data_IF_148749730443
#
_entry.id   IF_148749730443
#
_cell.length_a   1.000
_cell.length_b   1.000
_cell.length_c   1.000
_cell.angle_alpha   90.00
_cell.angle_beta   90.00
_cell.angle_gamma   90.00
#
_symmetry.space_group_name_H-M   'P 1'
#
loop_
_entity.id
_entity.type
_entity.pdbx_description
1 polymer ?
#
# COMPACT_ATOMS: atom_id res chain seq x y z
N UNK A 1 -1.47 14.86 2.95
CA UNK A 1 -0.26 15.00 3.98
C UNK A 1 -0.37 16.45 4.37
N UNK A 2 -0.21 17.21 3.70
CA UNK A 2 -0.35 18.48 4.99
C UNK A 2 -1.71 18.68 5.09
N UNK A 3 -2.90 17.91 5.07
CA UNK A 3 -3.92 18.70 5.50
C UNK A 3 -3.73 17.72 7.17
N UNK A 4 -3.18 17.11 7.06
CA UNK A 4 -3.01 16.52 8.32
C UNK A 4 -1.67 16.72 9.24
N UNK A 5 -0.98 17.39 8.87
CA UNK A 5 0.31 18.20 9.71
C UNK A 5 0.24 18.37 10.58
N UNK A 6 -0.83 19.23 11.09
CA UNK A 6 -1.09 20.28 12.14
C UNK A 6 -1.74 19.51 12.96
N UNK A 7 -1.64 17.76 13.00
CA UNK A 7 -2.16 17.38 13.90
C UNK A 7 -1.20 16.41 14.47
N UNK A 8 0.01 16.09 13.46
CA UNK A 8 1.35 15.02 14.01
C UNK A 8 2.16 15.90 14.27
N UNK A 9 2.80 15.35 15.38
CA UNK A 9 4.17 15.67 16.01
C UNK A 9 5.16 16.27 14.85
N UNK A 10 5.92 17.11 15.74
CA UNK A 10 7.19 17.64 14.83
C UNK A 10 8.41 17.51 15.73
N UNK A 11 9.75 17.41 14.78
CA UNK A 11 10.59 16.47 15.93
C UNK A 11 11.64 17.95 15.50
N UNK A 12 12.57 18.40 16.69
CA UNK A 12 13.25 19.71 16.38
C UNK A 12 14.99 19.40 17.28
N UNK A 13 15.70 19.91 17.27
CA UNK A 13 17.15 19.76 17.66
C UNK A 13 18.09 18.47 16.70
N UNK A 14 19.20 18.68 17.46
CA UNK A 14 19.82 17.83 17.03
C UNK A 14 19.78 16.30 17.31
N UNK A 15 18.78 16.12 18.61
CA UNK A 15 18.19 14.87 19.60
C UNK A 15 17.13 14.50 19.00
N UNK A 16 16.62 14.97 18.03
CA UNK A 16 15.00 14.90 17.22
C UNK A 16 13.74 14.73 18.66
N UNK A 17 13.94 16.28 19.16
CA UNK A 17 12.89 15.60 20.25
C UNK A 17 11.49 15.67 19.63
N UNK A 18 10.57 14.82 20.15
CA UNK A 18 9.32 15.22 19.74
C UNK A 18 8.81 16.31 20.50
N UNK A 19 7.64 16.89 19.55
CA UNK A 19 6.72 17.93 19.88
C UNK A 19 4.94 17.69 19.85
N UNK A 20 4.66 17.65 20.09
CA UNK A 20 3.10 17.54 20.21
C UNK A 20 2.78 18.63 19.60
N UNK A 21 1.56 18.73 18.70
CA UNK A 21 1.02 19.66 18.30
C UNK A 21 -0.10 20.10 19.38
N UNK A 22 -0.51 21.68 19.39
CA UNK A 22 -1.52 22.05 20.78
C UNK A 22 -2.96 21.48 19.93
N UNK A 23 -3.90 20.35 20.46
CA UNK A 23 -5.39 19.65 19.91
C UNK A 23 -5.94 20.95 20.66
N UNK A 24 -7.07 20.79 19.96
CA UNK A 24 -8.83 20.82 20.55
C UNK A 24 -8.90 20.02 21.59
N UNK A 25 -10.03 19.86 22.37
CA UNK A 25 -10.48 18.34 22.87
C UNK A 25 -10.96 17.17 22.05
N UNK A 26 -11.83 17.50 20.96
CA UNK A 26 -12.34 16.62 20.28
C UNK A 26 -11.25 16.27 18.64
N UNK A 27 -10.32 16.82 19.42
CA UNK A 27 -8.96 16.70 17.83
C UNK A 27 -8.22 15.41 18.69
N UNK A 28 -7.33 14.30 17.50
CA UNK A 28 -6.69 13.25 18.17
C UNK A 28 -4.99 13.84 17.10
N UNK A 29 -4.30 13.13 18.24
CA UNK A 29 -3.00 13.32 17.72
C UNK A 29 -2.62 12.07 16.50
N UNK A 30 -2.42 12.83 15.03
CA UNK A 30 -1.75 11.65 14.17
C UNK A 30 -0.48 11.25 14.10
N UNK A 31 -0.51 9.95 13.70
CA UNK A 31 0.99 9.38 14.32
C UNK A 31 1.02 8.98 12.56
N UNK A 32 2.47 9.54 11.96
CA UNK A 32 2.37 8.77 10.39
C UNK A 32 3.24 7.80 10.59
N UNK A 33 2.42 6.50 10.02
CA UNK A 33 3.09 5.06 9.37
C UNK A 33 3.36 4.75 7.88
N UNK A 34 4.77 4.81 7.96
CA UNK A 34 5.21 4.18 6.60
C UNK A 34 4.93 2.80 6.60
N UNK A 35 5.06 2.62 5.20
CA UNK A 35 5.50 0.96 4.77
C UNK A 35 5.78 0.84 3.17
N UNK A 36 6.77 -0.45 3.53
CA UNK A 36 7.59 -0.74 2.23
C UNK A 36 7.41 -2.03 2.18
N UNK A 37 8.05 -2.93 1.62
CA UNK A 37 8.89 -4.61 1.31
C UNK A 37 10.29 -3.97 0.79
N UNK A 38 11.08 -4.84 1.32
CA UNK A 38 12.71 -4.44 0.85
C UNK A 38 13.10 -6.10 0.28
N UNK A 39 13.38 -6.44 -0.91
CA UNK A 39 14.54 -7.78 -1.06
C UNK A 39 15.72 -7.50 -0.63
N UNK A 40 16.31 -9.02 -0.10
CA UNK A 40 17.17 -9.28 0.16
C UNK A 40 17.78 -10.35 -0.17
N UNK A 41 19.03 -10.57 -1.05
CA UNK A 41 19.53 -11.52 -2.06
C UNK A 41 20.21 -12.04 -1.52
N UNK A 42 20.69 -13.29 -0.93
CA UNK A 42 21.97 -14.14 -0.61
C UNK A 42 23.34 -13.97 -1.33
N UNK A 43 23.40 -13.50 -2.28
CA UNK A 43 24.37 -13.61 -3.40
C UNK A 43 24.76 -11.44 -3.53
N UNK A 44 24.15 -10.96 -3.21
CA UNK A 44 24.17 -9.48 -3.00
C UNK A 44 25.17 -9.07 -1.91
N UNK A 45 26.85 -8.85 -2.73
CA UNK A 45 27.74 -8.21 -2.50
C UNK A 45 28.40 -6.94 -2.74
N UNK A 46 29.45 -6.28 -2.29
CA UNK A 46 30.48 -5.51 -2.61
C UNK A 46 30.86 -5.72 -4.20
N UNK A 47 30.19 -4.43 -5.06
CA UNK A 47 30.78 -4.87 -6.18
C UNK A 47 32.33 -5.32 -6.75
N UNK A 48 33.03 -4.23 -6.18
CA UNK A 48 34.42 -3.86 -6.13
C UNK A 48 35.20 -4.89 -4.60
N UNK A 49 36.01 -5.95 -5.43
CA UNK A 49 36.76 -6.47 -4.03
C UNK A 49 38.29 -6.12 -4.73
N UNK A 50 39.59 -6.20 -3.58
CA UNK A 50 40.58 -6.13 -3.95
C UNK A 50 41.13 -8.07 -3.84
N UNK A 51 41.79 -7.93 -4.83
CA UNK A 51 42.21 -9.99 -4.68
C UNK A 51 44.11 -10.04 -4.99
N UNK A 52 44.58 -10.70 -4.74
CA UNK A 52 46.12 -11.13 -5.52
C UNK A 52 45.91 -11.11 -7.07
N UNK A 53 47.04 -10.97 -7.41
CA UNK A 53 47.31 -10.75 -9.19
C UNK A 53 46.95 -11.74 -9.79
N UNK A 54 46.03 -13.00 -10.10
CA UNK A 54 46.23 -14.15 -10.37
C UNK A 54 45.07 -14.94 -9.96
N UNK A 55 44.45 -14.65 -8.53
CA UNK A 55 43.58 -15.31 -7.66
C UNK A 55 42.45 -14.16 -7.74
N UNK A 56 41.20 -14.32 -8.79
CA UNK A 56 40.24 -13.61 -8.93
C UNK A 56 39.14 -14.47 -8.11
N UNK A 57 38.37 -13.70 -6.61
CA UNK A 57 37.48 -14.32 -5.91
C UNK A 57 36.65 -15.10 -6.71
N UNK A 58 36.27 -16.45 -6.55
CA UNK A 58 34.78 -16.78 -7.33
C UNK A 58 33.38 -16.12 -7.04
N UNK A 59 33.37 -15.17 -7.54
CA UNK A 59 31.64 -14.92 -7.56
C UNK A 59 30.47 -16.25 -8.05
N UNK A 60 29.62 -16.44 -6.87
CA UNK A 60 28.17 -17.03 -7.50
C UNK A 60 27.46 -16.24 -8.81
N UNK A 61 26.66 -16.67 -9.73
CA UNK A 61 26.69 -16.46 -10.50
C UNK A 61 24.85 -15.48 -10.20
N UNK A 62 24.33 -14.43 -10.64
CA UNK A 62 23.10 -14.08 -10.42
C UNK A 62 23.09 -13.86 -8.23
N UNK A 63 22.29 -13.33 -8.50
CA UNK A 63 21.65 -12.81 -7.39
C UNK A 63 20.96 -14.07 -5.85
N UNK A 64 21.18 -14.98 -6.79
CA UNK A 64 20.16 -16.06 -5.66
C UNK A 64 19.14 -16.18 -4.79
N UNK A 65 19.41 -17.08 -4.14
CA UNK A 65 18.14 -17.07 -3.16
C UNK A 65 17.77 -15.62 -2.33
N UNK A 66 16.50 -15.15 -2.22
CA UNK A 66 15.89 -14.00 -1.57
C UNK A 66 14.85 -14.17 -0.09
N UNK A 67 15.29 -13.10 0.43
CA UNK A 67 13.81 -12.76 1.80
C UNK A 67 13.76 -11.75 1.62
N UNK A 68 12.33 -11.61 1.01
CA UNK A 68 11.48 -10.75 1.17
C UNK A 68 11.31 -10.01 2.55
N UNK A 69 11.08 -8.65 3.02
CA UNK A 69 11.18 -8.13 4.49
C UNK A 69 9.40 -6.98 3.93
N UNK A 70 8.48 -7.05 5.04
CA UNK A 70 7.80 -6.43 4.58
C UNK A 70 7.88 -5.70 6.06
N UNK A 71 7.37 -4.23 6.12
CA UNK A 71 7.73 -3.70 7.72
C UNK A 71 7.13 -2.70 7.59
N UNK A 72 7.13 -1.90 8.81
CA UNK A 72 6.47 -0.70 9.14
C UNK A 72 7.10 0.35 9.87
N UNK A 73 7.48 1.58 10.04
CA UNK A 73 8.06 2.68 10.25
C UNK A 73 7.63 4.09 11.15
N UNK A 74 7.45 3.82 12.48
CA UNK A 74 6.57 5.31 12.94
C UNK A 74 7.97 6.48 12.67
N UNK A 75 7.30 7.42 12.87
CA UNK A 75 8.18 8.40 12.85
C UNK A 75 8.83 8.73 14.19
N UNK A 76 8.06 8.40 15.11
CA UNK A 76 8.07 8.86 17.16
C UNK A 76 9.15 7.85 17.72
N UNK A 77 8.47 6.20 17.02
CA UNK A 77 8.96 5.02 17.61
C UNK A 77 10.03 4.15 17.16
N UNK A 78 10.32 4.28 15.61
CA UNK A 78 10.98 3.70 14.62
C UNK A 78 9.94 2.48 14.19
N UNK A 79 10.08 1.34 14.38
CA UNK A 79 9.68 0.22 14.30
C UNK A 79 8.15 -0.25 14.74
N UNK A 80 7.12 -0.34 14.17
CA UNK A 80 5.75 -0.84 14.59
C UNK A 80 5.98 -2.20 15.50
N UNK A 81 6.13 -2.04 16.49
CA UNK A 81 6.47 -3.47 17.67
C UNK A 81 5.63 -3.14 18.68
N UNK A 82 5.33 -3.57 19.34
CA UNK A 82 5.19 -3.24 20.94
C UNK A 82 6.82 -3.94 22.30
N UNK A 83 6.87 -2.97 23.17
CA UNK A 83 7.96 -2.87 24.08
C UNK A 83 7.37 -3.90 25.13
N UNK A 84 8.22 -4.48 26.05
CA UNK A 84 8.25 -5.29 27.40
C UNK A 84 6.79 -5.19 28.06
N UNK A 85 6.13 -4.08 28.29
CA UNK A 85 5.47 -3.33 29.28
C UNK A 85 3.93 -4.07 28.60
N UNK A 86 4.08 -2.98 27.16
CA UNK A 86 2.88 -3.47 25.91
C UNK A 86 2.58 -4.98 26.29
N UNK A 87 3.66 -5.54 25.62
CA UNK A 87 3.34 -7.01 25.92
C UNK A 87 2.46 -7.35 26.84
N UNK A 88 2.98 -7.43 28.01
CA UNK A 88 2.27 -7.67 29.27
C UNK A 88 1.33 -7.47 29.41
N UNK A 89 1.01 -6.15 29.00
CA UNK A 89 -0.97 -5.44 29.01
C UNK A 89 -1.52 -5.93 27.36
N UNK A 90 -1.05 -6.29 26.43
CA UNK A 90 -1.70 -7.01 25.65
C UNK A 90 -1.19 -8.09 25.02
N UNK A 91 -1.30 -9.21 25.92
CA UNK A 91 -0.60 -10.73 25.29
C UNK A 91 -1.41 -11.05 24.14
N UNK A 92 -2.53 -10.79 23.61
CA UNK A 92 -3.28 -10.93 22.42
C UNK A 92 -2.64 -10.74 21.04
N UNK A 93 -2.32 -9.17 21.52
CA UNK A 93 -1.85 -8.72 20.23
C UNK A 93 -0.27 -9.30 19.75
N UNK A 94 -0.44 -9.23 18.74
CA UNK A 94 1.28 -9.62 17.98
C UNK A 94 2.34 -8.28 17.92
N UNK A 95 3.46 -9.15 18.13
CA UNK A 95 4.64 -8.17 18.91
C UNK A 95 4.86 -7.33 18.11
N UNK A 96 5.37 -7.42 16.54
CA UNK A 96 5.61 -6.63 15.95
C UNK A 96 4.89 -6.78 14.42
N UNK A 97 4.96 -5.97 13.63
CA UNK A 97 4.31 -5.94 12.39
C UNK A 97 5.03 -6.60 11.56
N UNK A 98 6.10 -6.50 11.49
CA UNK A 98 7.26 -7.07 10.09
C UNK A 98 6.65 -8.54 9.85
N UNK A 99 6.57 -8.80 8.35
CA UNK A 99 6.41 -10.22 7.80
C UNK A 99 8.13 -10.12 7.12
N UNK A 100 8.23 -11.54 7.36
CA UNK A 100 8.97 -12.28 5.75
C UNK A 100 8.46 -13.10 4.86
N UNK A 101 8.80 -13.32 3.77
CA UNK A 101 8.47 -13.97 2.91
C UNK A 101 9.66 -14.53 2.05
N UNK A 102 10.18 -16.03 1.68
CA UNK A 102 10.70 -16.48 0.57
C UNK A 102 9.96 -16.27 -1.08
N UNK A 103 10.24 -15.13 -1.48
CA UNK A 103 9.46 -15.47 -2.88
C UNK A 103 10.26 -16.64 -3.54
N UNK A 104 9.48 -17.38 -4.49
CA UNK A 104 9.82 -17.63 -5.45
C UNK A 104 8.71 -19.02 -5.42
N UNK A 105 8.71 -19.92 -6.57
CA UNK A 105 7.51 -21.01 -7.56
C UNK A 105 7.62 -22.03 -6.10
N UNK A 106 8.47 -22.34 -5.66
CA UNK A 106 9.49 -23.59 -5.46
C UNK A 106 9.43 -22.93 -3.76
N UNK A 107 9.36 -22.04 -2.99
CA UNK A 107 9.13 -21.64 -1.84
C UNK A 107 8.17 -20.69 -1.21
N UNK A 108 7.43 -19.59 -0.63
CA UNK A 108 6.59 -19.47 0.11
C UNK A 108 5.80 -18.76 -0.70
N UNK A 109 5.78 -18.69 -2.00
CA UNK A 109 5.21 -18.17 -3.33
C UNK A 109 5.58 -16.53 -3.35
N UNK A 110 4.49 -15.80 -3.81
CA UNK A 110 4.63 -14.23 -4.07
C UNK A 110 3.75 -13.66 -3.21
N UNK A 111 4.51 -12.43 -2.60
CA UNK A 111 3.74 -11.28 -2.01
C UNK A 111 2.69 -10.79 -2.95
N UNK A 112 1.18 -10.85 -1.95
CA UNK A 112 -0.04 -10.16 -2.93
C UNK A 112 -0.30 -9.34 -2.01
N UNK A 113 -1.42 -8.68 -2.36
CA UNK A 113 -2.85 -7.92 -1.46
C UNK A 113 -3.23 -8.70 -0.58
N UNK A 114 -3.44 -10.24 -0.33
CA UNK A 114 -4.34 -10.68 0.88
C UNK A 114 -2.63 -10.62 1.78
N UNK A 115 -2.07 -10.95 1.47
CA UNK A 115 -0.71 -10.78 2.43
C UNK A 115 -0.42 -9.26 3.25
N UNK A 116 -0.42 -8.53 2.45
CA UNK A 116 -0.64 -7.17 2.75
C UNK A 116 -1.73 -6.82 3.68
N UNK A 117 -3.17 -6.66 3.41
CA UNK A 117 -4.29 -7.10 4.17
C UNK A 117 -4.51 -7.18 5.62
N UNK A 118 -3.77 -8.85 5.71
CA UNK A 118 -3.61 -9.67 6.71
C UNK A 118 -2.49 -8.84 7.48
N UNK A 119 -1.39 -8.34 6.96
CA UNK A 119 -0.25 -7.90 7.56
C UNK A 119 -0.78 -6.28 8.30
N UNK A 120 -1.54 -5.69 7.59
CA UNK A 120 -2.24 -4.59 8.21
C UNK A 120 -3.46 -4.84 9.58
N UNK A 121 -4.12 -5.46 8.62
CA UNK A 121 -5.49 -5.73 9.57
C UNK A 121 -5.37 -6.24 10.91
N UNK A 122 -4.31 -7.56 10.54
CA UNK A 122 -4.08 -8.56 12.27
C UNK A 122 -2.83 -8.32 12.80
N UNK A 123 -2.23 -7.26 12.26
CA UNK A 123 -0.22 -6.70 12.63
C UNK A 123 -0.35 -5.41 13.31
N UNK A 124 -0.07 -4.62 11.81
CA UNK A 124 -0.38 -3.43 12.41
C UNK A 124 -1.02 -2.37 12.67
N UNK A 125 -2.26 -2.46 12.61
CA UNK A 125 -3.79 -1.85 13.37
C UNK A 125 -3.62 -1.85 14.80
N UNK A 126 -4.07 -3.28 14.84
CA UNK A 126 -3.59 -3.79 16.39
C UNK A 126 -2.58 -2.78 17.44
N UNK A 127 -1.59 -3.44 17.11
CA UNK A 127 -0.26 -3.21 17.32
C UNK A 127 -0.28 -1.29 17.59
N UNK A 128 -0.61 -0.59 16.61
CA UNK A 128 -1.05 0.13 16.72
C UNK A 128 -2.07 1.12 17.69
N UNK A 129 -3.16 0.68 17.54
CA UNK A 129 -3.74 0.99 18.36
C UNK A 129 -3.83 0.74 20.49
N UNK A 130 -2.83 -0.52 20.56
CA UNK A 130 -2.47 -0.94 22.12
C UNK A 130 -1.79 0.58 22.05
N UNK A 131 -0.66 0.71 21.38
CA UNK A 131 0.17 2.28 21.63
C UNK A 131 0.16 2.81 21.87
N UNK A 132 -1.18 3.58 20.82
CA UNK A 132 -1.56 5.07 20.97
C UNK A 132 -3.26 4.69 20.80
N UNK A 133 -4.05 4.56 21.92
CA UNK A 133 -5.31 4.39 22.11
C UNK A 133 -6.24 5.54 21.94
N UNK A 134 -5.63 6.39 21.77
CA UNK A 134 -6.39 7.94 21.78
C UNK A 134 -6.07 8.75 20.20
N UNK A 135 -4.89 7.79 19.55
CA UNK A 135 -4.58 8.15 17.83
C UNK A 135 -4.99 8.05 17.22
N UNK A 136 -4.90 8.65 15.90
CA UNK A 136 -5.40 8.23 14.28
C UNK A 136 -3.63 7.97 13.49
N UNK A 137 -3.96 6.52 13.09
CA UNK A 137 -2.77 6.13 12.43
C UNK A 137 -2.95 6.54 10.90
N UNK A 138 -2.12 7.53 10.71
CA UNK A 138 -2.11 8.30 9.19
C UNK A 138 -1.19 7.08 8.18
N UNK A 139 -1.64 5.99 7.55
CA UNK A 139 -0.55 4.89 7.21
C UNK A 139 -0.44 5.26 5.25
N UNK A 140 0.78 5.41 5.09
CA UNK A 140 1.14 5.63 3.81
C UNK A 140 1.74 4.87 3.12
N UNK A 141 1.32 4.62 1.71
CA UNK A 141 1.60 3.52 1.13
C UNK A 141 1.66 3.96 -0.18
N UNK A 142 3.09 3.05 -0.61
CA UNK A 142 3.51 3.59 -2.64
C UNK A 142 2.21 3.14 -3.09
N UNK A 143 2.29 3.28 -4.39
CA UNK A 143 1.31 3.02 -5.51
C UNK A 143 1.65 1.42 -6.11
N UNK A 144 2.30 0.53 -5.30
CA UNK A 144 1.99 -0.73 -6.03
C UNK A 144 0.79 -1.40 -6.37
N UNK A 145 0.85 -2.34 -7.26
CA UNK A 145 -0.24 -3.11 -7.55
C UNK A 145 -1.18 -3.85 -6.09
N UNK A 146 -0.59 -4.11 -5.42
CA UNK A 146 -0.68 -4.75 -4.48
C UNK A 146 -1.61 -3.50 -3.77
N UNK A 147 -1.16 -2.90 -3.43
CA UNK A 147 -1.65 -1.52 -2.39
C UNK A 147 -2.83 -1.09 -3.38
N UNK A 148 -3.52 -1.25 -4.64
CA UNK A 148 -4.27 -0.65 -5.29
C UNK A 148 -5.20 -1.67 -5.68
N UNK A 149 -4.98 -3.15 -5.07
CA UNK A 149 -6.52 -3.82 -5.21
C UNK A 149 -7.00 -3.10 -4.84
N UNK A 150 -8.29 -3.41 -5.14
CA UNK A 150 -9.40 -3.61 -5.08
C UNK A 150 -10.41 -4.83 -4.51
N UNK A 151 -11.65 -4.91 -3.55
CA UNK A 151 -12.18 -5.72 -3.00
C UNK A 151 -12.85 -6.50 -4.20
N UNK A 152 -12.89 -7.80 -4.32
CA UNK A 152 -14.20 -8.60 -5.39
C UNK A 152 -14.80 -8.30 -5.66
N UNK A 153 -15.55 -7.79 -4.57
CA UNK A 153 -16.69 -7.02 -5.47
C UNK A 153 -16.82 -5.56 -5.45
N UNK A 154 -15.62 -4.82 -5.41
CA UNK A 154 -16.00 -3.41 -5.49
C UNK A 154 -16.13 -2.85 -7.04
N UNK A 155 -16.71 -1.79 -7.18
CA UNK A 155 -16.87 -1.28 -8.48
C UNK A 155 -16.16 -1.12 -9.72
N UNK A 156 -15.32 -2.13 -10.54
CA UNK A 156 -14.64 -2.02 -11.28
C UNK A 156 -15.02 -2.25 -12.70
N UNK A 157 -15.16 -1.47 -13.58
CA UNK A 157 -15.46 -1.40 -14.85
C UNK A 157 -15.04 -2.24 -15.44
N UNK A 158 -13.24 -2.35 -15.32
CA UNK A 158 -12.62 -3.43 -16.58
C UNK A 158 -12.86 -5.09 -16.10
N UNK A 159 -13.61 -4.96 -15.08
CA UNK A 159 -14.01 -6.75 -14.84
C UNK A 159 -15.17 -6.69 -14.87
N UNK A 160 -16.44 -5.21 -15.91
CA UNK A 160 -17.71 -5.68 -16.20
C UNK A 160 -17.83 -6.49 -18.05
N UNK A 161 -18.94 -7.01 -17.79
CA UNK A 161 -19.14 -7.45 -19.59
C UNK A 161 -19.74 -6.55 -19.98
N UNK A 162 -20.15 -6.24 -21.64
CA UNK A 162 -21.24 -5.14 -22.02
C UNK A 162 -22.65 -5.72 -21.84
N UNK A 163 -22.93 -7.21 -21.73
CA UNK A 163 -24.15 -7.86 -21.92
C UNK A 163 -23.93 -8.63 -20.45
N UNK A 164 -25.09 -9.13 -19.69
CA UNK A 164 -25.14 -9.87 -18.72
C UNK A 164 -25.31 -11.11 -18.77
N UNK A 165 -24.85 -11.68 -17.72
CA UNK A 165 -23.90 -12.89 -17.17
C UNK A 165 -22.31 -13.01 -17.92
N UNK A 166 -21.90 -14.45 -18.23
CA UNK A 166 -20.69 -15.12 -18.52
C UNK A 166 -19.80 -14.93 -17.50
N UNK A 167 -18.32 -15.01 -17.36
CA UNK A 167 -17.55 -14.54 -16.78
C UNK A 167 -17.04 -13.18 -16.34
N UNK A 168 -18.08 -12.68 -15.45
CA UNK A 168 -17.87 -11.17 -14.75
C UNK A 168 -17.72 -11.25 -13.26
N UNK A 169 -17.64 -10.07 -12.86
CA UNK A 169 -17.26 -9.94 -11.45
C UNK A 169 -18.74 -9.72 -10.79
N UNK A 170 -18.86 -10.38 -9.69
CA UNK A 170 -20.49 -9.77 -9.23
C UNK A 170 -20.32 -8.41 -7.83
N UNK A 171 -20.06 -7.22 -8.53
CA UNK A 171 -20.23 -6.12 -7.55
C UNK A 171 -21.22 -5.58 -6.66
N UNK A 172 -20.77 -4.97 -6.03
CA UNK A 172 -21.66 -4.73 -4.55
C UNK A 172 -22.86 -3.71 -5.54
N UNK A 173 -23.79 -3.68 -4.31
CA UNK A 173 -24.68 -2.13 -4.97
C UNK A 173 -24.00 -1.07 -4.56
N UNK A 174 -24.79 -0.22 -5.21
CA UNK A 174 -23.99 1.44 -5.34
C UNK A 174 -25.13 2.31 -4.86
N UNK A 175 -24.31 3.27 -4.70
CA UNK A 175 -25.49 4.53 -4.93
C UNK A 175 -24.87 5.67 -6.09
N UNK A 176 -25.57 6.55 -7.06
CA UNK A 176 -25.08 7.24 -7.99
C UNK A 176 -25.99 8.42 -8.12
N UNK A 177 -25.28 9.12 -8.88
CA UNK A 177 -26.14 10.39 -9.26
C UNK A 177 -26.12 11.25 -8.31
N UNK A 178 -26.75 12.57 -8.16
CA UNK A 178 -26.46 13.63 -7.50
C UNK A 178 -27.77 13.70 -6.27
N UNK A 179 -28.75 12.64 -6.82
CA UNK A 179 -29.78 12.43 -5.70
C UNK A 179 -29.22 10.96 -5.20
N UNK A 180 -28.30 10.79 -4.91
CA UNK A 180 -27.80 9.36 -4.31
C UNK A 180 -28.95 8.08 -4.19
N UNK A 181 -28.98 8.21 -6.05
CA UNK A 181 -30.26 6.68 -5.84
C UNK A 181 -29.12 5.86 -6.17
N UNK A 182 -30.29 4.77 -4.85
CA UNK A 182 -29.71 3.38 -5.13
C UNK A 182 -29.61 2.36 -6.26
N UNK A 183 -28.62 1.92 -6.74
CA UNK A 183 -28.29 0.76 -8.05
C UNK A 183 -27.90 -0.52 -7.72
N UNK A 184 -28.97 -2.03 -7.14
CA UNK A 184 -28.03 -3.10 -7.73
C UNK A 184 -27.31 -3.70 -8.96
N UNK A 185 -25.96 -3.94 -8.47
CA UNK A 185 -25.43 -4.32 -9.69
C UNK A 185 -25.19 -5.78 -9.71
N UNK A 186 -26.39 -6.10 -9.22
CA UNK A 186 -26.42 -8.00 -9.45
C UNK A 186 -28.22 -8.06 -9.40
N UNK A 187 -28.77 -8.63 -10.56
CA UNK A 187 -30.49 -8.70 -10.24
C UNK A 187 -30.59 -9.45 -9.29
N UNK A 188 -31.69 -9.51 -8.34
CA UNK A 188 -31.98 -10.10 -7.13
C UNK A 188 -32.43 -11.49 -7.68
N UNK A 189 -32.33 -12.12 -6.49
CA UNK A 189 -32.92 -13.30 -6.33
C UNK A 189 -33.99 -14.03 -7.11
N UNK A 190 -35.40 -13.17 -6.98
CA UNK A 190 -36.57 -13.14 -7.46
C UNK A 190 -36.38 -12.36 -8.87
N UNK A 191 -35.60 -12.06 -9.59
CA UNK A 191 -35.60 -11.69 -11.11
C UNK A 191 -36.11 -12.87 -11.96
N UNK A 192 -37.01 -12.46 -12.97
CA UNK A 192 -37.74 -13.28 -13.47
C UNK A 192 -37.17 -14.38 -14.60
N UNK A 193 -36.26 -13.79 -15.40
CA UNK A 193 -35.48 -14.17 -16.29
C UNK A 193 -33.18 -14.14 -15.86
N UNK A 194 -33.51 -13.59 -14.79
CA UNK A 194 -31.96 -13.38 -14.60
C UNK A 194 -31.50 -13.20 -13.29
N UNK A 195 -31.89 -14.43 -12.35
CA UNK A 195 -32.16 -14.53 -11.00
C UNK A 195 -30.44 -14.55 -10.13
N UNK A 196 -30.18 -13.82 -9.73
CA UNK A 196 -28.43 -13.67 -9.17
C UNK A 196 -27.83 -13.30 -10.09
N UNK A 197 -27.75 -13.08 -11.16
CA UNK A 197 -26.78 -12.53 -12.21
C UNK A 197 -26.45 -11.01 -12.06
N UNK A 198 -25.07 -10.99 -12.37
CA UNK A 198 -24.52 -9.90 -12.69
C UNK A 198 -24.69 -9.27 -14.02
N UNK A 199 -25.54 -7.51 -13.54
CA UNK A 199 -25.65 -6.96 -14.79
C UNK A 199 -24.65 -6.32 -15.68
N UNK A 200 -25.07 -6.43 -16.99
CA UNK A 200 -24.00 -6.17 -17.74
C UNK A 200 -23.79 -4.16 -17.86
N UNK A 201 -22.56 -3.98 -18.54
CA UNK A 201 -22.37 -2.42 -18.74
C UNK A 201 -24.08 -1.67 -19.27
N UNK A 202 -24.42 -2.37 -19.84
CA UNK A 202 -25.37 -1.74 -21.20
C UNK A 202 -26.70 -1.43 -19.98
N UNK A 203 -27.15 -2.56 -19.47
CA UNK A 203 -28.33 -2.94 -18.49
C UNK A 203 -28.06 -1.42 -17.23
N UNK A 204 -26.90 -1.46 -16.74
CA UNK A 204 -26.69 -0.50 -15.72
C UNK A 204 -26.49 1.26 -16.49
N UNK A 205 -26.40 1.14 -17.24
CA UNK A 205 -26.60 2.09 -18.07
C UNK A 205 -28.03 2.78 -18.59
N UNK A 206 -28.67 1.31 -19.33
CA UNK A 206 -29.99 2.07 -19.66
C UNK A 206 -30.91 2.38 -17.82
N UNK A 207 -30.24 1.96 -17.03
CA UNK A 207 -31.14 2.27 -15.70
C UNK A 207 -30.61 3.30 -15.21
N UNK A 208 -29.53 3.67 -15.73
CA UNK A 208 -29.10 5.22 -15.21
C UNK A 208 -29.48 6.05 -16.35
N UNK A 209 -30.40 5.75 -17.54
CA UNK A 209 -30.40 6.90 -18.65
C UNK A 209 -29.95 7.64 -19.05
N UNK A 210 -28.45 6.77 -19.36
CA UNK A 210 -27.35 7.44 -20.10
C UNK A 210 -27.14 6.27 -21.56
N UNK A 211 -28.18 5.88 -21.81
CA UNK A 211 -27.94 4.39 -23.08
C UNK A 211 -28.79 5.34 -24.16
N UNK A 212 -27.55 5.19 -25.38
CA UNK A 212 -28.38 5.42 -26.66
C UNK A 212 -28.19 4.47 -27.42
N UNK A 213 -28.61 4.32 -29.04
CA UNK A 213 -28.75 3.30 -29.72
C UNK A 213 -27.43 3.52 -30.77
N UNK A 214 -26.31 2.52 -31.06
CA UNK A 214 -25.22 2.89 -31.24
C UNK A 214 -23.79 2.62 -30.39
N UNK A 215 -24.29 3.00 -29.13
CA UNK A 215 -23.09 3.07 -27.93
C UNK A 215 -22.31 1.62 -28.22
N UNK A 216 -20.84 1.85 -28.51
CA UNK A 216 -20.49 0.17 -28.36
C UNK A 216 -19.83 0.06 -26.94
N UNK A 217 -19.25 -1.04 -26.42
CA UNK A 217 -18.84 -1.77 -25.43
C UNK A 217 -17.34 -0.97 -24.71
N UNK A 218 -16.54 -1.40 -25.71
CA UNK A 218 -15.31 -0.55 -25.20
C UNK A 218 -14.36 -0.32 -26.39
N UNK A 219 -14.29 1.36 -26.72
CA UNK A 219 -13.81 1.49 -28.13
C UNK A 219 -11.84 1.32 -27.63
N UNK A 220 -11.58 1.01 -29.09
CA UNK A 220 -9.96 0.80 -29.09
C UNK A 220 -9.17 1.68 -28.47
N UNK A 221 -9.28 3.06 -28.93
CA UNK A 221 -8.67 3.87 -28.09
C UNK A 221 -8.38 4.15 -26.31
N UNK A 222 -9.93 3.65 -26.27
CA UNK A 222 -9.96 3.67 -24.52
C UNK A 222 -9.29 2.35 -24.15
N UNK A 223 -9.31 1.26 -24.97
CA UNK A 223 -8.19 -0.18 -25.01
C UNK A 223 -6.96 0.06 -24.93
N UNK A 224 -5.95 1.31 -25.54
CA UNK A 224 -4.89 1.45 -25.49
C UNK A 224 -4.74 3.06 -24.89
N UNK A 225 -5.45 2.88 -23.60
CA UNK A 225 -5.30 4.17 -22.77
C UNK A 225 -4.91 5.31 -23.11
N UNK A 226 -5.41 5.88 -24.22
CA UNK A 226 -4.88 6.60 -25.42
C UNK A 226 -5.76 7.73 -24.17
N UNK A 227 -5.22 9.18 -23.51
CA UNK A 227 -6.02 9.57 -22.31
C UNK A 227 -6.48 10.92 -23.50
N UNK A 228 -7.55 11.49 -23.53
CA UNK A 228 -7.87 12.60 -24.22
C UNK A 228 -9.56 13.17 -23.30
N UNK A 229 -9.15 14.06 -22.45
CA UNK A 229 -10.89 15.07 -21.87
C UNK A 229 -11.76 15.26 -22.96
N UNK A 230 -11.84 15.12 -24.13
CA UNK A 230 -12.77 15.72 -24.43
C UNK A 230 -13.71 14.21 -25.07
N UNK A 231 -13.14 13.22 -24.85
CA UNK A 231 -13.94 11.98 -25.37
C UNK A 231 -14.22 11.06 -24.09
N UNK A 232 -15.58 11.25 -23.62
CA UNK A 232 -16.44 11.57 -22.18
C UNK A 232 -17.65 10.80 -22.43
N UNK A 233 -18.06 10.15 -23.82
CA UNK A 233 -19.21 9.46 -24.57
C UNK A 233 -18.58 8.39 -25.41
N UNK A 234 -17.62 8.32 -25.81
CA UNK A 234 -17.37 7.13 -26.51
C UNK A 234 -17.56 6.27 -26.53
N UNK A 235 -17.83 5.63 -25.52
CA UNK A 235 -18.08 4.36 -25.31
C UNK A 235 -18.64 3.90 -23.88
N UNK A 236 -19.32 2.37 -23.56
CA UNK A 236 -20.10 2.31 -22.26
C UNK A 236 -19.15 2.32 -21.42
N UNK A 237 -17.06 1.62 -21.65
CA UNK A 237 -16.81 1.50 -20.14
C UNK A 237 -16.45 3.12 -20.12
N UNK A 238 -16.30 3.91 -20.86
CA UNK A 238 -15.80 5.32 -20.71
C UNK A 238 -17.06 6.03 -19.91
N UNK A 239 -17.90 6.26 -20.20
CA UNK A 239 -19.25 6.55 -19.61
C UNK A 239 -19.33 6.27 -18.37
N UNK A 240 -19.33 4.80 -17.92
CA UNK A 240 -19.76 4.29 -16.33
C UNK A 240 -18.43 4.77 -16.02
N UNK A 241 -16.63 4.40 -16.39
CA UNK A 241 -15.66 5.10 -15.76
C UNK A 241 -15.43 6.58 -15.45
N UNK A 242 -16.38 7.41 -15.53
CA UNK A 242 -16.57 8.53 -15.03
C UNK A 242 -17.99 8.54 -14.19
N UNK A 243 -18.46 7.98 -14.04
CA UNK A 243 -19.61 8.03 -13.02
C UNK A 243 -18.87 8.07 -11.87
N UNK A 244 -19.21 9.17 -10.88
CA UNK A 244 -18.14 9.07 -9.29
C UNK A 244 -18.40 8.00 -8.39
N UNK A 245 -19.38 7.09 -8.82
CA UNK A 245 -19.14 6.02 -7.58
C UNK A 245 -18.16 4.83 -8.40
N UNK A 246 -17.93 5.04 -9.48
CA UNK A 246 -16.70 3.83 -9.78
C UNK A 246 -15.70 4.96 -10.03
N UNK A 247 -15.50 6.42 -9.90
CA UNK A 247 -14.40 6.80 -9.84
C UNK A 247 -13.75 6.89 -8.41
N UNK A 248 -14.76 6.89 -7.63
CA UNK A 248 -14.39 7.23 -5.88
C UNK A 248 -13.88 5.62 -5.28
N UNK A 249 -14.02 4.33 -5.89
CA UNK A 249 -13.42 3.29 -5.58
C UNK A 249 -12.40 3.48 -4.76
N UNK A 250 -12.23 3.30 -3.65
CA UNK A 250 -10.92 2.73 -2.85
C UNK A 250 -10.23 1.52 -3.22
N UNK A 251 -8.86 1.08 -2.40
CA UNK A 251 -8.48 -0.34 -2.39
C UNK A 251 -8.88 -0.41 -1.42
N UNK A 252 -8.76 -2.51 -1.36
CA UNK A 252 -9.37 -2.87 -0.57
C UNK A 252 -8.57 -2.04 0.99
N UNK A 253 -7.26 -2.20 0.93
CA UNK A 253 -6.45 -1.50 2.34
C UNK A 253 -7.47 -0.33 2.43
N UNK A 254 -7.26 0.37 1.84
CA UNK A 254 -7.77 1.97 2.18
C UNK A 254 -8.95 1.67 2.73
N UNK A 255 -10.18 1.00 2.18
CA UNK A 255 -11.03 0.86 2.92
C UNK A 255 -11.16 -0.13 4.45
N UNK A 256 -10.35 -1.03 4.70
CA UNK A 256 -10.29 -1.58 6.13
C UNK A 256 -9.42 -0.77 6.73
N UNK A 257 -8.60 0.37 6.25
CA UNK A 257 -7.89 1.35 7.18
C UNK A 257 -8.99 2.22 7.96
N UNK A 258 -9.67 3.02 6.66
CA UNK A 258 -10.37 4.25 6.66
C UNK A 258 -11.74 3.70 7.74
N UNK A 259 -12.20 2.00 8.09
CA UNK A 259 -13.51 1.38 8.42
C UNK A 259 -12.92 1.41 9.95
N UNK A 260 -11.15 1.26 9.92
CA UNK A 260 -10.59 1.17 11.56
C UNK A 260 -10.70 2.66 12.21
N UNK A 261 -11.38 3.82 11.36
CA UNK A 261 -11.30 5.31 11.90
C UNK A 261 -9.85 5.74 11.65
N UNK A 262 -8.72 5.25 10.83
CA UNK A 262 -7.52 5.66 10.67
C UNK A 262 -7.33 5.88 9.05
N UNK A 263 -6.44 6.59 8.86
CA UNK A 263 -6.19 7.65 7.42
C UNK A 263 -5.42 6.38 6.25
N UNK A 264 -5.83 6.29 5.33
CA UNK A 264 -4.77 5.86 4.68
C UNK A 264 -4.30 6.98 3.56
N UNK A 265 -2.88 6.76 3.01
CA UNK A 265 -2.58 7.94 1.85
C UNK A 265 -1.60 7.14 1.07
N UNK A 266 -1.37 7.82 -0.30
CA UNK A 266 -0.47 7.37 -0.92
C UNK A 266 0.72 8.30 -1.46
N UNK A 267 1.67 8.04 -1.59
CA UNK A 267 3.02 8.93 -1.82
C UNK A 267 2.61 8.67 -3.65
N UNK A 268 3.01 10.08 -3.95
CA UNK A 268 3.24 10.22 -5.20
C UNK A 268 4.22 9.15 -6.18
N UNK A 269 3.46 8.86 -7.20
CA UNK A 269 3.87 7.49 -8.36
C UNK A 269 5.38 8.22 -8.48
N UNK A 270 6.53 7.11 -8.10
CA UNK A 270 7.93 7.01 -8.92
C UNK A 270 8.69 8.44 -7.99
N UNK A 271 8.48 8.18 -6.22
CA UNK A 271 8.99 9.28 -5.74
C UNK A 271 9.54 8.54 -4.29
N UNK A 272 10.49 7.69 -4.25
CA UNK A 272 10.74 6.95 -3.57
C UNK A 272 11.52 7.43 -2.67
N UNK A 273 11.97 8.76 -2.77
CA UNK A 273 12.80 9.98 -2.00
C UNK A 273 11.72 9.95 -0.60
N UNK A 274 10.55 10.35 -1.21
CA UNK A 274 9.70 10.52 0.33
C UNK A 274 9.22 9.55 1.12
N UNK A 275 9.35 8.41 1.00
CA UNK A 275 9.40 7.26 2.06
C UNK A 275 10.37 6.58 2.55
N UNK A 276 10.61 7.81 4.30
CA UNK A 276 11.63 7.44 4.90
C UNK A 276 12.49 5.70 5.24
N UNK A 277 11.05 4.97 5.26
CA UNK A 277 12.10 3.72 5.39
C UNK A 277 12.56 3.13 3.97
N UNK A 278 12.56 3.73 3.10
CA UNK A 278 13.78 3.62 2.31
C UNK A 278 15.21 3.62 2.62
N UNK A 279 15.22 4.25 3.35
CA UNK A 279 16.61 4.76 3.81
C UNK A 279 17.08 3.82 5.28
N UNK A 280 16.04 3.36 5.96
CA UNK A 280 15.86 2.09 7.07
C UNK A 280 16.63 0.80 6.15
N UNK A 281 16.06 0.79 4.75
CA UNK A 281 16.31 -0.24 3.91
C UNK A 281 17.91 -0.25 3.64
N UNK A 282 18.55 1.12 3.36
CA UNK A 282 19.20 1.44 2.59
C UNK A 282 20.67 0.62 3.91
N UNK A 283 20.51 1.68 5.37
CA UNK A 283 21.00 0.98 6.49
C UNK A 283 21.27 -0.45 6.32
N UNK A 284 19.84 -1.34 6.29
CA UNK A 284 19.74 -2.46 6.65
C UNK A 284 20.74 -3.31 5.21
N UNK A 285 20.63 -2.87 4.28
CA UNK A 285 21.31 -3.49 3.22
C UNK A 285 22.76 -3.38 3.08
N UNK A 286 23.31 -2.30 4.06
CA UNK A 286 24.69 -1.81 4.11
C UNK A 286 25.43 -2.73 5.13
N UNK A 287 24.39 -3.33 5.95
CA UNK A 287 24.88 -4.30 7.39
C UNK A 287 24.90 -5.26 6.59
N UNK A 288 24.04 -5.55 6.01
CA UNK A 288 24.33 -6.89 5.78
C UNK A 288 25.61 -7.24 4.24
N UNK A 289 25.62 -6.28 3.35
CA UNK A 289 26.88 -6.64 2.95
C UNK A 289 28.19 -6.28 3.76
N UNK A 290 27.98 -5.61 4.87
CA UNK A 290 29.28 -5.38 5.70
C UNK A 290 29.51 -6.41 6.75
N UNK A 291 28.50 -7.78 6.84
CA UNK A 291 28.83 -8.42 7.88
C UNK A 291 28.34 -9.90 7.34
N UNK A 292 27.40 -10.14 5.83
CA UNK A 292 27.45 -11.68 5.45
C UNK A 292 28.17 -11.83 4.74
N UNK A 293 28.91 -13.36 4.27
CA UNK A 293 29.41 -14.34 3.73
C UNK A 293 28.83 -14.91 2.11
N UNK A 294 27.74 -14.04 1.42
CA UNK A 294 27.00 -14.72 0.56
C UNK A 294 26.69 -15.90 0.47
N UNK A 295 25.91 -16.04 1.49
CA UNK A 295 25.53 -17.80 1.27
C UNK A 295 24.02 -16.97 2.08
N UNK A 296 23.13 -18.57 1.50
CA UNK A 296 22.14 -18.63 1.75
C UNK A 296 21.61 -18.44 3.91
N UNK A 297 22.92 -19.19 4.06
CA UNK A 297 22.70 -19.80 6.12
C UNK A 297 22.88 -18.28 6.43
N UNK A 298 24.11 -17.65 5.69
CA UNK A 298 24.94 -16.15 6.68
C UNK A 298 23.79 -14.98 6.25
N UNK A 299 22.86 -14.85 5.16
CA UNK A 299 21.93 -13.85 4.90
C UNK A 299 20.46 -14.18 6.21
N UNK A 300 20.17 -15.45 6.12
CA UNK A 300 19.63 -16.07 7.47
C UNK A 300 19.84 -15.68 8.93
N UNK A 301 21.21 -15.80 9.05
CA UNK A 301 21.85 -15.17 9.83
C UNK A 301 21.69 -13.61 10.55
N UNK A 302 22.21 -13.31 9.54
CA UNK A 302 22.55 -11.53 10.10
C UNK A 302 21.41 -10.67 9.64
N UNK A 303 20.25 -10.94 8.68
CA UNK A 303 19.27 -10.24 8.77
C UNK A 303 18.70 -9.40 9.55
N UNK A 304 18.49 -10.19 10.17
CA UNK A 304 17.45 -10.05 11.83
C UNK A 304 18.23 -9.04 12.55
N UNK A 305 19.74 -9.13 12.82
CA UNK A 305 20.65 -8.50 13.65
C UNK A 305 20.69 -7.03 12.22
N UNK A 306 20.75 -7.12 10.64
CA UNK A 306 20.89 -5.79 10.38
C UNK A 306 19.86 -5.10 10.22
N UNK A 307 18.53 -5.72 10.63
CA UNK A 307 17.19 -4.88 10.93
C UNK A 307 16.96 -3.81 11.86
N UNK A 308 17.21 -5.13 12.90
CA UNK A 308 17.58 -4.41 14.35
C UNK A 308 18.70 -3.20 14.39
N UNK A 309 19.61 -3.11 13.88
CA UNK A 309 20.66 -2.18 14.17
C UNK A 309 20.55 -0.76 13.54
N UNK A 310 19.56 -0.96 12.20
CA UNK A 310 19.10 0.10 11.30
C UNK A 310 18.24 1.06 12.30
N UNK A 311 17.53 -0.05 12.86
CA UNK A 311 16.28 0.72 13.80
C UNK A 311 16.80 1.66 15.13
N UNK A 312 18.02 1.99 15.51
CA UNK A 312 18.81 2.55 16.34
C UNK A 312 18.96 4.19 15.71
N UNK A 313 18.81 4.28 14.41
CA UNK A 313 18.58 5.76 14.36
C UNK A 313 17.20 6.42 14.28
N UNK A 314 17.08 6.80 15.26
CA UNK A 314 16.02 8.15 15.41
C UNK A 314 15.99 8.89 14.80
N UNK A 315 16.65 8.83 13.52
CA UNK A 315 17.07 10.80 12.49
C UNK A 315 16.84 10.14 11.08
N UNK A 316 15.58 9.76 10.70
CA UNK A 316 15.35 9.66 9.33
C UNK A 316 14.62 10.27 8.84
N UNK A 317 13.26 11.04 9.86
CA UNK A 317 12.29 11.45 9.67
C UNK A 317 12.09 13.12 9.39
N UNK A 318 12.94 13.77 10.18
CA UNK A 318 13.32 15.44 9.71
C UNK A 318 13.60 15.92 8.44
N UNK A 319 14.61 15.17 8.44
CA UNK A 319 15.99 15.94 7.46
C UNK A 319 14.95 15.64 6.32
N UNK A 320 14.31 14.53 5.25
CA UNK A 320 13.49 14.11 4.34
C UNK A 320 12.34 14.97 4.32
N UNK A 321 11.50 15.31 5.47
CA UNK A 321 9.97 16.22 5.45
C UNK A 321 10.31 17.23 4.97
N UNK A 322 11.52 18.11 5.56
CA UNK A 322 11.63 19.96 5.23
C UNK A 322 12.53 20.12 4.29
N UNK A 323 13.23 19.24 4.06
CA UNK A 323 14.24 19.67 2.73
C UNK A 323 13.42 19.50 1.20
N UNK A 324 12.30 18.13 1.25
CA UNK A 324 11.47 18.52 0.25
C UNK A 324 10.77 19.59 0.28
N UNK A 325 9.90 19.89 0.67
CA UNK A 325 8.96 21.28 0.68
C UNK A 325 9.67 22.37 0.15
N UNK A 326 11.21 22.48 0.16
CA UNK A 326 11.57 23.80 -0.37
C UNK A 326 11.62 23.81 -2.24
N UNK A 327 11.37 22.37 -3.02
CA UNK A 327 11.65 22.24 -4.18
C UNK A 327 10.73 22.11 -4.77
N UNK A 328 9.21 22.38 -4.27
CA UNK A 328 7.75 21.87 -4.94
C UNK A 328 7.17 23.53 -4.71
N UNK A 329 7.98 24.83 -4.45
CA UNK A 329 7.26 25.81 -4.92
C UNK A 329 7.33 26.33 -6.15
N UNK A 330 8.84 25.67 -6.97
CA UNK A 330 8.72 25.89 -8.61
C UNK A 330 8.92 24.29 -9.16
N UNK A 331 7.50 23.95 -9.85
CA UNK A 331 7.76 23.53 -11.22
C UNK A 331 6.05 23.27 -11.27
#
# INVERSE_FOLDING_TARGET
>A
MLSYEKFMPTFEGENMEQKNPVLLSNEKLHILITHDKCLFYANDDRPVVWAPIGEPPLKKKGQGKSIMVSDFLLETDGRLKLNEDEILLYPEIPVEARKFLRPGKNEEGWWTAEHLLDQVINYAIPIFEAKYPNAIGVFTFDNSTNHGAMAKDALNINNMNVNLGGKQARMRSTFFGPNNTFQLMVFPSNHPIFPNQPKGMKQILIERGLWYDGLIGHCQLCKLKIDDITRTDCCMHKILSLEEDFKSQKSQLQEEIEKKGHICIFYPKYHCELNYIEMYWGAAKRYTRENCNYTWSSIRHFLHNSILSSASLGAWSSKVALEVEVQFVYR
#
